data_IF_797874217512
#
_entry.id   IF_797874217512
#
_cell.length_a   1.000
_cell.length_b   1.000
_cell.length_c   1.000
_cell.angle_alpha   90.00
_cell.angle_beta   90.00
_cell.angle_gamma   90.00
#
_symmetry.space_group_name_H-M   'P 1'
#
loop_
_entity.id
_entity.type
_entity.pdbx_description
1 polymer ?
#
# COMPACT_ATOMS: atom_id res chain seq x y z
N UNK A 1 20.68 11.99 -14.43
CA UNK A 1 19.40 10.90 -14.88
C UNK A 1 18.46 11.75 -15.62
N UNK A 2 18.02 10.78 -16.71
CA UNK A 2 16.90 10.96 -17.44
C UNK A 2 15.91 11.37 -17.05
N UNK A 3 15.45 12.61 -17.19
CA UNK A 3 13.33 12.36 -16.88
C UNK A 3 12.53 11.42 -17.91
N UNK A 4 11.51 10.91 -17.69
CA UNK A 4 10.89 10.10 -18.88
C UNK A 4 9.77 11.37 -19.88
N UNK A 5 9.82 10.91 -20.61
CA UNK A 5 9.14 11.72 -21.74
C UNK A 5 7.75 11.88 -21.50
N UNK A 6 6.83 12.85 -22.05
CA UNK A 6 5.19 12.85 -21.69
C UNK A 6 5.08 11.59 -22.56
N UNK A 7 5.51 11.48 -23.71
CA UNK A 7 5.68 10.44 -24.95
C UNK A 7 6.04 9.20 -24.62
N UNK A 8 6.56 8.74 -23.69
CA UNK A 8 7.40 7.59 -23.36
C UNK A 8 6.50 6.42 -22.34
N UNK A 9 6.57 5.01 -23.19
CA UNK A 9 5.76 3.73 -22.52
C UNK A 9 5.49 3.98 -20.70
N UNK A 10 5.12 3.74 -19.83
CA UNK A 10 5.07 3.80 -18.86
C UNK A 10 4.70 2.03 -18.29
N UNK A 11 5.28 1.55 -16.68
CA UNK A 11 4.60 0.61 -16.26
C UNK A 11 4.14 0.41 -15.16
N UNK A 12 3.06 -0.47 -14.72
CA UNK A 12 2.63 -0.45 -13.02
C UNK A 12 3.76 -1.55 -12.54
N UNK A 13 4.14 -1.46 -11.85
CA UNK A 13 5.03 -2.76 -10.99
C UNK A 13 4.15 -2.33 -9.40
N UNK A 14 3.50 -3.38 -9.17
CA UNK A 14 3.20 -3.85 -7.67
C UNK A 14 4.22 -4.39 -6.86
N UNK A 15 3.68 -4.36 -5.50
CA UNK A 15 4.51 -4.47 -4.18
C UNK A 15 3.71 -5.45 -3.49
N UNK A 16 4.35 -5.53 -2.41
CA UNK A 16 3.50 -6.15 -0.74
C UNK A 16 2.06 -5.25 -0.61
N UNK A 17 1.17 -5.78 -0.11
CA UNK A 17 -0.24 -4.78 0.28
C UNK A 17 -0.84 -4.32 -1.23
N UNK A 18 -0.67 -4.89 -1.89
CA UNK A 18 -1.40 -3.85 -3.35
C UNK A 18 -1.10 -2.84 -3.61
N UNK A 19 0.32 -2.68 -2.95
CA UNK A 19 0.91 -1.28 -3.03
C UNK A 19 1.58 -1.24 -4.92
N UNK A 20 1.05 -0.01 -5.31
CA UNK A 20 1.27 0.55 -6.86
C UNK A 20 2.33 1.38 -7.00
N UNK A 21 3.55 1.69 -8.22
CA UNK A 21 3.65 2.76 -8.37
C UNK A 21 4.30 2.69 -9.77
N UNK A 22 4.37 4.06 -10.66
CA UNK A 22 4.67 3.95 -12.47
C UNK A 22 6.05 3.69 -12.69
N UNK A 23 6.27 3.38 -13.55
CA UNK A 23 7.98 3.16 -13.92
C UNK A 23 8.18 3.34 -15.20
N UNK A 24 9.65 3.70 -15.43
CA UNK A 24 9.79 3.45 -16.93
C UNK A 24 11.17 2.70 -17.65
N UNK A 25 11.08 2.34 -18.99
CA UNK A 25 12.26 2.00 -18.76
C UNK A 25 13.30 2.50 -19.81
N UNK A 26 14.73 2.76 -19.49
CA UNK A 26 15.32 3.73 -20.26
C UNK A 26 15.63 3.82 -21.34
N UNK A 27 15.69 4.49 -22.59
CA UNK A 27 15.74 4.34 -23.71
C UNK A 27 17.17 3.89 -24.30
N UNK A 28 17.13 2.77 -25.04
CA UNK A 28 18.69 2.26 -25.75
C UNK A 28 19.33 1.28 -24.73
N UNK A 29 18.36 0.99 -23.66
CA UNK A 29 19.27 -0.28 -22.73
C UNK A 29 18.46 -1.92 -23.14
N UNK A 30 17.87 -1.47 -24.80
CA UNK A 30 17.66 -3.46 -24.92
C UNK A 30 16.69 -3.70 -24.05
N UNK A 31 16.52 -3.38 -22.83
CA UNK A 31 15.67 -4.01 -21.40
C UNK A 31 13.83 -4.32 -21.65
N UNK A 32 13.48 -5.52 -22.17
CA UNK A 32 12.17 -5.77 -21.81
C UNK A 32 11.41 -6.16 -21.15
N UNK A 33 10.19 -6.25 -20.45
CA UNK A 33 9.42 -6.70 -19.48
C UNK A 33 7.71 -7.13 -19.73
N UNK A 34 7.44 -7.81 -19.40
CA UNK A 34 6.11 -8.76 -19.52
C UNK A 34 5.24 -8.56 -18.18
N UNK A 35 4.20 -8.89 -18.03
CA UNK A 35 2.97 -8.76 -16.90
C UNK A 35 3.54 -9.88 -16.33
N UNK A 36 4.21 -9.94 -14.99
CA UNK A 36 4.45 -11.68 -14.31
C UNK A 36 5.68 -11.58 -14.02
N UNK A 37 6.42 -10.70 -14.82
CA UNK A 37 8.23 -10.13 -14.61
C UNK A 37 8.51 -9.54 -13.40
N UNK A 38 9.49 -9.90 -12.41
CA UNK A 38 9.71 -9.51 -11.07
C UNK A 38 11.49 -8.82 -11.67
N UNK A 39 10.92 -7.21 -11.21
CA UNK A 39 12.19 -6.67 -11.22
C UNK A 39 12.86 -5.65 -10.44
N UNK A 40 13.60 -4.78 -10.94
CA UNK A 40 14.18 -4.69 -9.49
C UNK A 40 14.37 -3.07 -10.37
N UNK A 41 14.11 -1.95 -9.57
CA UNK A 41 13.23 -0.59 -9.54
C UNK A 41 13.97 0.32 -8.91
N UNK A 42 14.15 1.55 -8.90
CA UNK A 42 14.65 2.48 -8.09
C UNK A 42 13.68 3.12 -7.12
N UNK A 43 14.17 3.21 -6.07
CA UNK A 43 13.42 3.52 -4.88
C UNK A 43 13.94 4.79 -4.43
N UNK A 44 12.75 5.55 -3.36
CA UNK A 44 13.47 6.92 -3.06
C UNK A 44 15.07 6.66 -2.10
N UNK A 45 15.35 5.31 -1.46
CA UNK A 45 16.35 4.70 -1.10
C UNK A 45 16.74 3.85 -1.47
N UNK A 46 17.41 3.78 -2.40
CA UNK A 46 17.83 2.24 -3.10
C UNK A 46 17.40 1.83 -4.34
N UNK A 47 16.99 0.60 -4.02
CA UNK A 47 16.27 -0.42 -5.13
C UNK A 47 14.89 -1.16 -4.45
N UNK A 48 14.00 -1.57 -5.18
CA UNK A 48 13.11 -1.88 -4.53
C UNK A 48 12.77 -3.29 -5.59
N UNK A 49 12.64 -4.53 -5.19
CA UNK A 49 12.08 -5.64 -6.07
C UNK A 49 10.40 -6.04 -6.31
N UNK A 50 10.07 -5.29 -7.04
CA UNK A 50 8.44 -5.24 -7.65
C UNK A 50 8.13 -6.27 -8.93
N UNK A 51 6.83 -6.38 -9.25
CA UNK A 51 6.55 -7.65 -10.23
C UNK A 51 5.28 -6.48 -11.28
N UNK A 52 6.06 -6.55 -12.43
CA UNK A 52 5.14 -5.84 -13.33
C UNK A 52 3.86 -6.77 -13.97
N UNK A 53 2.94 -5.63 -13.65
CA UNK A 53 1.44 -5.86 -13.92
C UNK A 53 1.04 -4.95 -14.88
N UNK A 54 1.26 -4.17 -15.03
CA UNK A 54 1.08 -3.93 -16.59
C UNK A 54 2.10 -3.45 -17.72
N UNK A 55 2.35 -3.30 -19.01
CA UNK A 55 3.09 -3.01 -19.77
C UNK A 55 3.07 -1.76 -20.73
N UNK A 56 3.43 -1.39 -21.26
CA UNK A 56 3.31 0.12 -22.13
C UNK A 56 2.23 0.66 -22.29
N UNK A 57 1.84 1.01 -21.26
CA UNK A 57 0.73 1.78 -20.70
C UNK A 57 1.16 3.42 -21.42
N UNK A 58 0.17 4.28 -21.59
CA UNK A 58 -0.12 5.40 -22.16
C UNK A 58 0.27 6.41 -20.53
N UNK A 59 0.47 8.12 -20.56
CA UNK A 59 0.37 8.33 -19.18
C UNK A 59 -0.31 8.59 -18.64
N UNK A 60 -1.94 8.92 -19.26
CA UNK A 60 -3.23 8.92 -18.42
C UNK A 60 -3.55 7.91 -18.16
N UNK A 61 -3.70 6.13 -18.76
CA UNK A 61 -3.89 5.48 -18.69
C UNK A 61 -3.22 4.96 -17.25
N UNK A 62 -1.98 4.66 -17.29
CA UNK A 62 -1.15 5.29 -15.99
C UNK A 62 -1.40 5.76 -14.94
N UNK A 63 -2.34 7.21 -14.49
CA UNK A 63 -2.59 7.83 -13.68
C UNK A 63 -3.43 7.10 -12.57
N UNK A 64 -4.85 6.90 -14.09
CA UNK A 64 -5.77 5.79 -13.53
C UNK A 64 -5.43 4.48 -13.07
N UNK A 65 -4.61 3.86 -13.61
CA UNK A 65 -4.08 2.34 -13.20
C UNK A 65 -3.91 2.67 -11.51
N UNK A 66 -2.56 3.95 -11.20
CA UNK A 66 -2.20 4.34 -10.12
C UNK A 66 -3.44 4.83 -9.30
N UNK A 67 -4.06 5.28 -9.45
CA UNK A 67 -5.46 5.85 -8.74
C UNK A 67 -5.97 4.14 -7.93
N UNK A 68 -6.48 3.54 -8.78
CA UNK A 68 -7.48 1.81 -8.41
C UNK A 68 -6.42 1.13 -7.65
N UNK A 69 -4.65 1.24 -7.62
CA UNK A 69 -4.23 0.39 -7.14
C UNK A 69 -4.02 0.99 -5.74
N UNK A 70 -4.37 2.61 -5.65
CA UNK A 70 -4.26 2.81 -4.56
C UNK A 70 -5.61 2.96 -3.59
N UNK A 71 -6.89 2.43 -4.50
CA UNK A 71 -7.99 2.00 -3.43
C UNK A 71 -7.62 1.01 -3.20
N UNK A 72 -7.61 0.00 -4.34
CA UNK A 72 -7.12 -1.77 -3.77
C UNK A 72 -6.35 -2.22 -2.61
N UNK A 73 -5.34 -1.10 -2.27
CA UNK A 73 -4.77 -0.94 -0.98
C UNK A 73 -4.87 -0.31 0.06
N UNK A 74 -5.82 0.41 -0.08
CA UNK A 74 -7.03 0.95 1.06
C UNK A 74 -7.38 0.16 1.45
N UNK A 75 -8.07 -0.56 0.48
CA UNK A 75 -8.94 -1.87 0.91
C UNK A 75 -8.78 -3.22 1.18
N UNK A 76 -7.60 -2.99 0.84
CA UNK A 76 -6.74 -4.60 1.64
C UNK A 76 -6.21 -4.26 2.84
N UNK A 77 -5.52 -2.98 3.09
CA UNK A 77 -5.24 -2.78 4.43
C UNK A 77 -6.31 -2.68 5.58
N UNK A 78 -7.53 -2.16 4.89
CA UNK A 78 -8.68 -2.31 5.48
C UNK A 78 -9.56 -3.14 6.12
N UNK A 79 -9.43 -4.11 5.48
CA UNK A 79 -9.56 -5.82 5.30
C UNK A 79 -8.51 -6.77 6.76
N UNK A 80 -7.49 -6.35 6.91
CA UNK A 80 -6.75 -6.82 7.80
C UNK A 80 -6.47 -5.91 9.04
N UNK A 81 -7.59 -4.77 8.99
CA UNK A 81 -7.63 -4.11 10.90
C UNK A 81 -8.61 -5.13 11.45
N UNK A 82 -8.29 -4.67 12.52
CA UNK A 82 -9.25 -5.52 13.71
C UNK A 82 -10.57 -5.51 13.79
N UNK A 83 -10.58 -4.34 13.56
CA UNK A 83 -11.78 -3.60 13.24
C UNK A 83 -13.35 -3.92 12.18
N UNK A 84 -12.35 -4.49 11.39
CA UNK A 84 -13.29 -5.53 10.11
C UNK A 84 -13.94 -6.28 10.27
N UNK A 85 -12.59 -7.36 11.45
CA UNK A 85 -13.40 -8.51 11.98
C UNK A 85 -14.20 -8.86 12.95
N UNK A 86 -14.30 -7.98 13.76
CA UNK A 86 -15.38 -7.57 15.14
C UNK A 86 -16.44 -7.50 14.33
N UNK A 87 -16.97 -7.68 13.13
CA UNK A 87 -18.12 -7.13 12.66
C UNK A 87 -18.77 -8.50 11.86
N UNK A 88 -18.06 -9.69 11.87
CA UNK A 88 -18.34 -11.09 11.58
C UNK A 88 -18.62 -12.03 12.47
N UNK A 89 -18.59 -12.14 13.76
CA UNK A 89 -18.66 -12.49 14.97
C UNK A 89 -19.78 -12.34 15.35
N UNK A 90 -20.82 -11.86 15.05
CA UNK A 90 -21.99 -11.60 15.05
C UNK A 90 -23.37 -12.53 14.71
N UNK A 91 -23.23 -14.04 14.55
CA UNK A 91 -24.21 -14.51 13.66
C UNK A 91 -25.68 -14.53 14.90
N UNK A 92 -26.37 -13.71 14.51
CA UNK A 92 -27.85 -13.86 14.29
C UNK A 92 -28.50 -13.09 15.35
N UNK A 93 -29.59 -12.36 14.60
CA UNK A 93 -31.24 -11.90 15.16
C UNK A 93 -31.27 -10.78 15.88
N UNK A 94 -31.87 -10.14 15.24
CA UNK A 94 -32.51 -8.94 15.70
C UNK A 94 -32.89 -7.53 14.75
N UNK A 95 -33.74 -8.09 13.96
CA UNK A 95 -34.52 -7.08 13.71
C UNK A 95 -35.35 -5.90 14.85
N UNK A 96 -35.01 -4.70 14.90
CA UNK A 96 -35.95 -3.83 16.08
C UNK A 96 -35.39 -3.78 17.61
N UNK A 97 -34.91 -3.07 17.98
CA UNK A 97 -35.36 -2.35 19.46
C UNK A 97 -33.86 -1.48 19.12
N UNK A 98 -34.37 -0.09 19.89
CA UNK A 98 -35.82 0.36 20.27
C UNK A 98 -35.28 1.94 20.48
N UNK A 99 -36.18 2.66 20.04
CA UNK A 99 -36.33 4.29 20.68
C UNK A 99 -36.36 4.51 22.06
N UNK A 100 -35.93 4.98 22.80
CA UNK A 100 -36.24 5.59 24.23
C UNK A 100 -34.85 5.92 24.62
N UNK A 101 -35.26 7.09 24.89
CA UNK A 101 -34.44 8.14 26.15
C UNK A 101 -34.78 8.04 27.38
N UNK A 102 -33.25 8.16 28.10
CA UNK A 102 -33.03 9.07 29.17
C UNK A 102 -31.37 9.28 29.27
N UNK A 103 -31.31 10.89 29.98
CA UNK A 103 -30.77 11.76 30.67
C UNK A 103 -29.32 10.83 31.44
N UNK A 104 -27.92 11.41 31.35
CA UNK A 104 -26.55 11.73 31.86
C UNK A 104 -25.88 12.59 31.59
N UNK A 105 -26.05 13.84 32.19
CA UNK A 105 -25.20 14.70 32.80
C UNK A 105 -23.71 14.77 32.16
N UNK A 106 -23.49 16.23 31.39
CA UNK A 106 -22.03 16.91 31.23
C UNK A 106 -20.62 16.96 31.94
N UNK A 107 -20.05 16.73 31.34
CA UNK A 107 -18.52 18.11 31.36
C UNK A 107 -17.35 17.32 30.25
N UNK A 108 -16.89 18.16 29.53
CA UNK A 108 -15.52 17.90 29.22
C UNK A 108 -15.78 17.36 27.19
N UNK A 109 -15.78 18.67 26.48
CA UNK A 109 -15.97 18.50 25.48
C UNK A 109 -14.46 17.86 25.11
N UNK A 110 -14.44 17.10 23.98
CA UNK A 110 -13.59 17.39 22.95
C UNK A 110 -14.31 16.60 21.33
N UNK A 111 -14.61 17.47 20.46
CA UNK A 111 -15.08 17.46 19.65
C UNK A 111 -14.25 16.19 18.43
N UNK A 112 -14.65 15.48 17.37
CA UNK A 112 -14.53 14.62 17.00
C UNK A 112 -13.23 14.74 16.31
N UNK A 113 -11.80 14.49 16.75
CA UNK A 113 -10.87 14.81 15.81
C UNK A 113 -11.12 15.02 14.68
N UNK A 114 -10.76 16.01 14.21
CA UNK A 114 -10.78 16.47 12.78
C UNK A 114 -9.67 15.47 11.94
N UNK A 115 -9.96 15.26 11.11
CA UNK A 115 -9.44 15.07 9.58
C UNK A 115 -7.85 14.75 9.99
N UNK A 116 -7.40 13.37 10.44
CA UNK A 116 -6.24 13.44 10.60
C UNK A 116 -5.46 12.95 8.68
N UNK A 117 -5.47 14.17 8.54
CA UNK A 117 -4.18 13.92 7.27
C UNK A 117 -3.91 12.88 6.48
N UNK A 118 -5.10 12.57 5.74
CA UNK A 118 -4.71 11.71 4.56
C UNK A 118 -3.40 12.86 4.02
N UNK A 119 -2.14 12.01 4.07
CA UNK A 119 -1.09 12.36 3.14
C UNK A 119 -2.10 12.84 1.92
N UNK A 120 -1.73 14.19 1.50
CA UNK A 120 -1.92 14.31 -0.27
C UNK A 120 -0.76 13.96 -0.25
N UNK A 121 -0.94 12.54 -0.99
CA UNK A 121 0.10 11.82 -1.74
C UNK A 121 -0.78 12.66 -3.23
N UNK A 122 0.50 13.57 -3.66
CA UNK A 122 0.47 14.49 -4.91
C UNK A 122 -0.46 13.73 -5.97
N UNK A 123 -1.59 13.49 -5.86
CA UNK A 123 -2.90 12.81 -6.70
C UNK A 123 -2.47 13.11 -8.05
N UNK A 124 -1.91 14.67 -8.36
CA UNK A 124 -2.39 15.27 -9.12
C UNK A 124 -0.77 14.72 -10.84
N UNK A 125 0.04 14.52 -10.05
CA UNK A 125 1.68 14.51 -10.68
C UNK A 125 2.04 12.76 -10.69
N UNK A 126 2.11 12.35 -11.77
CA UNK A 126 2.87 11.01 -11.96
C UNK A 126 4.69 11.45 -11.92
N UNK A 127 5.17 10.63 -11.03
CA UNK A 127 6.66 11.14 -10.88
C UNK A 127 7.24 9.37 -11.74
N UNK A 128 7.09 9.03 -12.68
CA UNK A 128 7.36 7.64 -12.85
C UNK A 128 9.23 7.46 -12.80
N UNK A 129 9.12 6.27 -12.13
CA UNK A 129 10.59 5.69 -11.94
C UNK A 129 11.21 4.57 -12.67
N UNK A 130 12.54 4.53 -12.73
CA UNK A 130 13.08 3.79 -13.33
C UNK A 130 13.16 2.27 -13.19
N UNK A 131 12.68 1.29 -14.20
CA UNK A 131 13.42 -0.07 -14.18
C UNK A 131 14.75 -0.06 -14.41
N UNK A 132 14.93 -0.77 -13.68
CA UNK A 132 16.86 -0.75 -13.76
C UNK A 132 17.18 -2.54 -14.46
N UNK A 133 16.51 -3.48 -14.14
CA UNK A 133 17.03 -4.74 -14.90
C UNK A 133 15.74 -5.72 -14.04
N UNK A 134 15.79 -7.08 -15.13
CA UNK A 134 14.82 -7.96 -14.10
C UNK A 134 15.76 -8.49 -13.21
N UNK A 135 15.22 -9.14 -12.28
CA UNK A 135 15.52 -9.29 -10.75
C UNK A 135 16.25 -10.57 -11.11
N UNK A 136 17.31 -10.85 -9.92
CA UNK A 136 17.51 -12.55 -10.03
C UNK A 136 17.34 -13.19 -9.21
N UNK A 137 17.77 -14.08 -9.39
CA UNK A 137 17.52 -15.45 -8.48
C UNK A 137 17.85 -15.54 -7.27
N UNK A 138 18.84 -14.87 -6.36
CA UNK A 138 19.17 -14.25 -5.09
C UNK A 138 18.63 -13.22 -4.58
N UNK A 139 17.70 -12.62 -5.12
CA UNK A 139 17.05 -11.36 -4.68
C UNK A 139 15.66 -11.61 -4.61
N UNK A 140 15.18 -12.94 -5.38
CA UNK A 140 13.94 -13.74 -5.45
C UNK A 140 14.03 -14.40 -4.12
N UNK A 141 15.16 -15.06 -3.95
CA UNK A 141 14.97 -16.18 -2.75
C UNK A 141 15.23 -15.47 -1.76
N UNK A 142 15.92 -14.00 -1.48
CA UNK A 142 15.96 -13.43 -0.05
C UNK A 142 14.47 -12.96 0.24
N UNK A 143 13.08 -13.07 -0.90
CA UNK A 143 11.75 -12.70 -0.57
C UNK A 143 11.38 -13.45 0.88
N UNK A 144 11.57 -14.41 0.64
CA UNK A 144 11.53 -15.45 2.17
C UNK A 144 11.83 -14.98 3.65
N UNK A 145 12.92 -14.65 3.21
CA UNK A 145 14.03 -14.13 4.33
C UNK A 145 13.55 -12.71 5.08
N UNK A 146 13.19 -11.99 3.96
CA UNK A 146 12.18 -10.61 4.30
C UNK A 146 10.76 -10.71 4.99
N UNK A 147 9.89 -11.62 4.10
CA UNK A 147 8.66 -12.42 5.17
C UNK A 147 8.96 -12.73 6.44
N UNK A 148 9.46 -13.81 6.74
CA UNK A 148 10.02 -13.73 7.99
C UNK A 148 10.49 -12.77 8.94
N UNK A 149 11.13 -11.53 7.94
CA UNK A 149 11.56 -10.40 9.51
C UNK A 149 10.42 -9.60 9.66
N UNK A 150 9.87 -9.45 8.35
CA UNK A 150 8.26 -8.88 8.50
C UNK A 150 7.43 -9.42 9.37
N UNK A 151 7.28 -10.56 9.52
CA UNK A 151 5.93 -10.72 10.45
C UNK A 151 6.46 -10.97 11.98
N UNK A 152 7.83 -11.04 12.04
CA UNK A 152 9.02 -10.87 13.43
C UNK A 152 8.72 -8.96 13.54
N UNK A 153 8.91 -8.09 12.91
CA UNK A 153 8.58 -6.81 13.12
C UNK A 153 7.14 -6.72 13.40
N UNK A 154 6.29 -7.06 13.02
CA UNK A 154 4.93 -6.70 12.53
C UNK A 154 4.57 -7.05 14.38
N UNK A 155 4.93 -8.32 14.82
CA UNK A 155 4.60 -9.20 16.05
C UNK A 155 5.22 -7.95 16.93
N UNK A 156 6.37 -7.90 16.85
CA UNK A 156 6.86 -7.14 17.95
C UNK A 156 6.23 -5.61 18.12
N UNK A 157 6.34 -4.61 17.09
CA UNK A 157 5.49 -3.68 17.18
C UNK A 157 4.16 -3.85 18.04
N UNK A 158 3.53 -4.70 17.33
CA UNK A 158 2.12 -4.74 17.80
C UNK A 158 1.94 -5.25 19.66
N UNK A 159 2.97 -5.86 20.00
CA UNK A 159 3.56 -5.80 21.38
C UNK A 159 3.71 -4.61 21.84
N UNK A 160 4.60 -3.90 21.70
CA UNK A 160 4.80 -2.86 21.81
C UNK A 160 3.65 -1.78 22.19
N UNK A 161 2.64 -1.40 20.86
CA UNK A 161 1.64 -1.03 20.69
C UNK A 161 0.69 -1.33 22.05
N UNK A 162 0.40 -2.51 21.94
CA UNK A 162 -0.46 -2.65 23.21
C UNK A 162 0.32 -2.64 25.23
N UNK A 163 1.67 -2.48 25.10
CA UNK A 163 2.71 -2.50 26.21
C UNK A 163 2.23 -0.91 27.23
N UNK A 164 2.51 -0.23 25.93
CA UNK A 164 2.59 1.24 25.85
C UNK A 164 1.00 2.14 25.30
N UNK A 165 0.23 1.12 25.10
CA UNK A 165 -1.25 1.73 25.05
C UNK A 165 -1.49 3.02 24.43
N UNK A 166 -0.93 2.55 23.06
CA UNK A 166 -0.84 3.80 22.07
C UNK A 166 -2.43 2.87 20.88
N UNK A 167 -3.11 4.79 20.79
CA UNK A 167 -4.13 4.26 20.17
C UNK A 167 -4.20 4.38 18.60
N UNK A 168 -3.67 3.36 18.41
CA UNK A 168 -2.79 2.93 16.51
C UNK A 168 -2.55 1.36 16.50
N UNK A 169 -2.86 1.03 14.94
CA UNK A 169 -2.99 -0.27 14.62
C UNK A 169 -1.92 -1.02 13.84
N UNK A 170 -1.12 -1.36 13.77
CA UNK A 170 -0.34 -2.03 13.32
C UNK A 170 -1.09 -2.81 12.05
N UNK A 171 -1.26 -1.97 10.47
CA UNK A 171 -1.63 -2.70 9.71
C UNK A 171 -0.86 -4.01 8.90
N UNK A 172 -0.04 -3.64 8.73
CA UNK A 172 1.20 -4.11 7.44
C UNK A 172 2.82 -3.55 8.17
N UNK A 173 3.74 -4.79 7.51
CA UNK A 173 5.32 -4.48 7.74
C UNK A 173 5.92 -4.99 6.40
N UNK A 174 6.93 -3.50 5.84
CA UNK A 174 7.70 -3.90 4.72
C UNK A 174 9.30 -4.02 4.65
N UNK A 175 9.43 -4.79 4.87
CA UNK A 175 11.45 -5.15 5.05
C UNK A 175 12.38 -4.83 3.66
N UNK A 176 12.92 -4.05 3.41
CA UNK A 176 13.76 -3.42 2.68
C UNK A 176 15.35 -4.16 2.66
#
# INVERSE_FOLDING_TARGET
>A
MSQPRHNQLLHIVVFKCARADVFYIQEGTGLTVKPGDLVIVEADRGTDLGTVMRDNVDWQTAKELKEHYAEEQYKWLMMYSQNAAAAQDGTGAGLMAAANGLQGSAVGGMGPPSQHHMQEANAGELKPKLIKRLAQSHEIHALRDKEGNEAKAKRVCMQKVKEHGLNMEILDAEFQ
#
